data_IF_331790503044
#
_entry.id   IF_331790503044
#
_cell.length_a   1.000
_cell.length_b   1.000
_cell.length_c   1.000
_cell.angle_alpha   90.00
_cell.angle_beta   90.00
_cell.angle_gamma   90.00
#
_symmetry.space_group_name_H-M   'P 1'
#
loop_
_entity.id
_entity.type
_entity.pdbx_description
1 polymer ?
#
# COMPACT_ATOMS: atom_id res chain seq x y z
N UNK A 1 12.98 -15.93 2.28
CA UNK A 1 14.18 -16.12 1.12
C UNK A 1 15.38 -16.26 2.03
N UNK A 2 16.18 -17.42 1.65
CA UNK A 2 17.83 -17.02 1.96
C UNK A 2 18.32 -16.83 1.10
N UNK A 3 19.13 -15.07 2.56
CA UNK A 3 20.08 -13.98 2.04
C UNK A 3 21.36 -14.18 1.32
N UNK A 4 21.58 -15.81 1.84
CA UNK A 4 22.45 -15.51 1.14
C UNK A 4 23.31 -16.47 -0.40
N UNK A 5 22.19 -16.84 -0.73
CA UNK A 5 21.60 -17.56 -1.53
C UNK A 5 20.66 -16.36 -2.90
N UNK A 6 20.58 -15.69 -2.25
CA UNK A 6 19.83 -14.38 -2.93
C UNK A 6 20.92 -13.09 -3.19
N UNK A 7 21.75 -12.82 -1.96
CA UNK A 7 23.18 -12.31 -2.72
C UNK A 7 23.63 -12.11 -3.97
N UNK A 8 23.84 -13.44 -4.87
CA UNK A 8 24.58 -13.64 -5.53
C UNK A 8 23.86 -13.23 -7.19
N UNK A 9 22.18 -13.16 -6.83
CA UNK A 9 20.98 -13.15 -8.39
C UNK A 9 20.87 -11.78 -8.69
N UNK A 10 20.29 -11.78 -9.86
CA UNK A 10 20.36 -10.26 -10.07
C UNK A 10 18.74 -9.60 -9.80
N UNK A 11 18.52 -8.60 -10.05
CA UNK A 11 16.99 -7.71 -9.62
C UNK A 11 15.94 -8.56 -9.60
N UNK A 12 16.19 -8.82 -11.17
CA UNK A 12 15.06 -9.40 -12.12
C UNK A 12 14.44 -11.08 -11.45
N UNK A 13 15.80 -11.69 -11.31
CA UNK A 13 15.68 -13.11 -10.73
C UNK A 13 15.34 -12.77 -9.49
N UNK A 14 16.03 -12.24 -8.57
CA UNK A 14 14.58 -11.50 -7.34
C UNK A 14 13.53 -11.57 -7.13
N UNK A 15 13.15 -10.47 -8.13
CA UNK A 15 11.45 -10.56 -8.37
C UNK A 15 10.76 -11.27 -8.82
N UNK A 16 11.61 -12.40 -9.52
CA UNK A 16 10.44 -13.26 -10.25
C UNK A 16 10.50 -14.35 -9.04
N UNK A 17 11.86 -14.20 -8.28
CA UNK A 17 11.75 -15.69 -6.95
C UNK A 17 10.90 -14.77 -6.23
N UNK A 18 10.32 -14.15 -6.00
CA UNK A 18 9.53 -13.33 -4.43
C UNK A 18 8.00 -13.26 -4.86
N UNK A 19 8.37 -13.05 -6.56
CA UNK A 19 6.67 -13.09 -6.92
C UNK A 19 6.13 -14.85 -6.82
N UNK A 20 6.67 -15.79 -7.73
CA UNK A 20 6.54 -16.68 -7.62
C UNK A 20 6.46 -17.58 -6.13
N UNK A 21 6.94 -17.17 -5.17
CA UNK A 21 7.17 -18.22 -4.06
C UNK A 21 5.68 -17.38 -3.25
N UNK A 22 5.09 -16.67 -3.52
CA UNK A 22 3.94 -15.87 -2.68
C UNK A 22 2.79 -16.33 -3.75
N UNK A 23 2.78 -16.18 -4.51
CA UNK A 23 1.78 -17.15 -6.19
C UNK A 23 0.81 -17.96 -5.21
N UNK A 24 -0.51 -18.25 -5.51
CA UNK A 24 -1.33 -18.91 -4.49
C UNK A 24 -0.95 -18.75 -3.42
N UNK A 25 -0.31 -18.34 -2.31
CA UNK A 25 -0.08 -18.69 -0.91
C UNK A 25 -0.96 -17.58 -0.40
N UNK A 26 -2.16 -17.24 -0.49
CA UNK A 26 -2.79 -16.07 0.19
C UNK A 26 -1.95 -14.86 0.64
N UNK A 27 -0.42 -14.38 -0.49
CA UNK A 27 0.14 -13.14 -0.08
C UNK A 27 0.48 -12.74 -1.31
N UNK A 28 1.03 -11.47 -1.36
CA UNK A 28 1.23 -10.90 -2.28
C UNK A 28 2.71 -10.39 -2.44
N UNK A 29 3.20 -10.60 -3.49
CA UNK A 29 5.12 -10.44 -3.88
C UNK A 29 5.04 -9.58 -4.75
N UNK A 30 5.35 -7.97 -4.05
CA UNK A 30 5.99 -7.05 -4.95
C UNK A 30 7.30 -6.42 -4.79
N UNK A 31 7.65 -5.91 -5.99
CA UNK A 31 8.93 -5.16 -5.58
C UNK A 31 8.68 -3.58 -6.01
N UNK A 32 9.79 -2.92 -5.92
CA UNK A 32 10.28 -1.57 -6.01
C UNK A 32 11.55 -1.03 -6.12
N UNK A 33 11.60 0.02 -6.36
CA UNK A 33 13.10 0.45 -6.81
C UNK A 33 13.14 1.25 -4.99
N UNK A 34 14.60 1.54 -4.93
CA UNK A 34 15.06 1.49 -3.51
C UNK A 34 14.76 3.49 -3.82
N UNK A 35 14.84 4.19 -4.60
CA UNK A 35 14.81 5.49 -4.76
C UNK A 35 12.81 5.84 -4.28
N UNK A 36 12.55 4.95 -5.28
CA UNK A 36 10.76 5.16 -4.95
C UNK A 36 10.63 4.72 -3.45
N UNK A 37 10.83 3.78 -2.54
CA UNK A 37 10.71 3.59 -1.39
C UNK A 37 11.20 4.65 -0.44
N UNK A 38 12.41 5.16 -0.62
CA UNK A 38 12.94 6.84 0.10
C UNK A 38 11.59 7.81 -0.30
N UNK A 39 11.37 7.70 -1.28
CA UNK A 39 10.17 9.00 -1.53
C UNK A 39 9.28 8.53 -0.74
N UNK A 40 8.58 7.44 -1.12
CA UNK A 40 7.28 6.81 -0.06
C UNK A 40 7.92 6.75 1.39
N UNK A 41 8.96 6.69 2.25
CA UNK A 41 9.22 6.89 3.19
C UNK A 41 8.96 8.01 3.88
N UNK A 42 9.80 9.20 3.34
CA UNK A 42 9.83 10.67 3.55
C UNK A 42 8.49 10.83 3.59
N UNK A 43 7.63 11.11 2.00
CA UNK A 43 6.28 11.39 2.26
C UNK A 43 5.29 10.48 3.32
N UNK A 44 5.43 9.37 3.26
CA UNK A 44 5.10 8.56 4.87
C UNK A 44 4.94 9.47 6.37
N UNK A 45 6.81 9.61 6.44
CA UNK A 45 6.83 10.25 7.70
C UNK A 45 5.91 11.44 8.76
N UNK A 46 5.60 12.53 6.87
CA UNK A 46 5.15 13.70 7.46
C UNK A 46 3.75 13.26 7.16
N UNK A 47 3.34 12.62 6.32
CA UNK A 47 1.50 11.86 5.68
C UNK A 47 1.12 10.91 6.29
N UNK A 48 0.58 10.67 7.03
CA UNK A 48 0.72 9.12 7.69
C UNK A 48 -0.24 8.23 7.54
N UNK A 49 -1.43 9.00 6.89
CA UNK A 49 -3.20 8.73 7.16
C UNK A 49 -3.60 9.29 5.80
N UNK A 50 -3.97 8.07 5.18
CA UNK A 50 -5.26 8.01 3.60
C UNK A 50 -6.41 7.31 3.48
N UNK A 51 -7.47 7.53 2.60
CA UNK A 51 -8.58 7.17 2.58
C UNK A 51 -8.60 6.75 1.33
N UNK A 52 -8.93 5.76 0.46
CA UNK A 52 -9.01 4.74 -0.46
C UNK A 52 -10.13 4.18 -0.81
N UNK A 53 -10.84 4.56 -1.67
CA UNK A 53 -12.18 4.09 -2.45
C UNK A 53 -11.69 2.50 -2.92
N UNK A 54 -12.64 1.26 -1.83
CA UNK A 54 -12.40 0.21 -3.12
C UNK A 54 -13.82 -0.58 -3.54
N UNK A 55 -13.29 -0.40 -4.90
CA UNK A 55 -14.83 -0.49 -5.53
C UNK A 55 -15.21 -1.55 -5.36
N UNK A 56 -16.60 -1.90 -5.12
CA UNK A 56 -17.86 -3.36 -5.19
C UNK A 56 -18.89 -3.37 -5.71
N UNK A 57 -18.61 -3.18 -7.02
CA UNK A 57 -19.48 -2.88 -8.07
C UNK A 57 -20.14 -2.33 -8.21
N UNK A 58 -21.35 -1.99 -7.03
CA UNK A 58 -21.98 -0.76 -7.49
C UNK A 58 -22.17 0.22 -6.30
N UNK A 59 -20.71 0.41 -5.68
CA UNK A 59 -20.49 1.45 -4.84
C UNK A 59 -18.88 0.91 -4.48
N UNK A 60 -18.48 1.87 -3.40
CA UNK A 60 -16.62 1.48 -2.77
C UNK A 60 -17.43 1.43 -1.18
N UNK A 61 -15.94 0.83 -0.74
CA UNK A 61 -15.91 0.42 0.89
C UNK A 61 -14.46 1.76 0.83
N UNK A 62 -14.47 2.54 1.94
CA UNK A 62 -13.26 3.32 1.77
C UNK A 62 -12.75 2.58 3.19
N UNK A 63 -11.01 2.50 2.85
CA UNK A 63 -9.96 1.74 3.39
C UNK A 63 -9.38 3.12 3.80
N UNK A 64 -9.19 2.87 5.57
CA UNK A 64 -7.92 3.38 5.98
C UNK A 64 -6.50 2.92 5.94
N UNK A 65 -5.75 4.12 5.06
CA UNK A 65 -4.36 3.72 5.24
C UNK A 65 -3.67 4.02 5.99
N UNK A 66 -2.65 3.50 6.62
CA UNK A 66 -1.57 4.20 7.75
C UNK A 66 -0.28 3.76 7.28
N UNK A 67 0.17 5.07 6.59
CA UNK A 67 1.75 4.74 6.27
C UNK A 67 2.56 5.00 7.01
N UNK A 68 3.30 3.85 7.74
CA UNK A 68 4.33 3.87 9.00
C UNK A 68 5.52 3.06 8.51
N UNK A 69 6.06 3.14 7.48
CA UNK A 69 7.17 2.41 6.92
C UNK A 69 8.02 1.78 8.53
N UNK A 70 8.70 0.42 8.11
CA UNK A 70 8.75 -0.20 6.97
C UNK A 70 7.32 -1.14 6.99
N UNK A 71 5.99 -1.19 7.17
CA UNK A 71 5.07 -1.04 7.18
C UNK A 71 3.42 -0.32 6.93
N UNK A 72 2.93 -0.46 5.48
CA UNK A 72 1.45 -0.57 5.74
C UNK A 72 0.61 -1.05 6.94
N UNK A 73 -0.44 -0.44 6.90
CA UNK A 73 -1.73 -0.99 7.49
C UNK A 73 -2.90 -0.59 6.61
N UNK A 74 -3.44 -1.34 6.50
CA UNK A 74 -5.07 -1.22 5.82
C UNK A 74 -6.43 -1.97 6.61
N UNK A 75 -7.20 -0.62 6.58
CA UNK A 75 -8.42 -1.31 8.01
C UNK A 75 -9.72 -0.80 7.35
N UNK A 76 -10.77 -1.15 7.12
CA UNK A 76 -12.00 -0.65 6.73
C UNK A 76 -12.64 0.32 7.57
N UNK A 77 -12.56 1.34 6.84
CA UNK A 77 -12.74 2.98 7.63
C UNK A 77 -13.59 2.64 8.68
N UNK A 78 -14.80 2.19 8.50
CA UNK A 78 -16.15 2.15 9.41
C UNK A 78 -15.80 1.38 11.14
N UNK A 79 -15.00 -0.11 10.71
CA UNK A 79 -14.29 -0.79 11.85
C UNK A 79 -13.43 0.12 12.39
N UNK A 80 -12.55 0.94 12.06
CA UNK A 80 -11.92 2.14 12.65
C UNK A 80 -12.35 3.03 13.10
N UNK A 81 -13.54 3.29 12.71
CA UNK A 81 -14.61 4.25 13.01
C UNK A 81 -14.65 3.87 14.72
N UNK A 82 -15.26 2.59 14.66
CA UNK A 82 -16.09 1.92 15.82
C UNK A 82 -14.94 1.87 16.85
N UNK A 83 -13.69 1.34 16.73
CA UNK A 83 -12.85 0.48 17.28
C UNK A 83 -11.44 1.47 17.48
N UNK A 84 -11.38 2.37 16.63
CA UNK A 84 -10.25 3.16 17.04
C UNK A 84 -8.61 2.11 16.22
N UNK A 85 -7.53 2.49 17.23
CA UNK A 85 -6.72 1.43 17.18
C UNK A 85 -6.86 0.12 17.30
N UNK A 86 -8.00 -0.49 18.18
CA UNK A 86 -8.51 -1.95 18.11
C UNK A 86 -8.86 -2.88 17.01
N UNK A 87 -8.89 -2.11 16.04
CA UNK A 87 -9.38 -2.47 15.10
C UNK A 87 -8.20 -3.27 14.21
N UNK A 88 -8.76 -4.57 14.00
CA UNK A 88 -7.58 -5.25 13.10
C UNK A 88 -7.60 -4.79 12.22
N UNK A 89 -5.98 -4.84 11.34
CA UNK A 89 -6.34 -4.51 10.09
C UNK A 89 -6.43 -5.58 9.07
N UNK A 90 -7.38 -5.29 7.47
CA UNK A 90 -7.56 -6.32 6.72
C UNK A 90 -6.18 -6.93 5.92
N UNK A 91 -5.38 -6.00 5.42
CA UNK A 91 -4.41 -6.04 5.12
C UNK A 91 -2.89 -5.03 5.44
N UNK A 92 -1.82 -6.18 5.51
CA UNK A 92 -0.76 -5.59 6.12
C UNK A 92 0.57 -5.64 4.79
N UNK A 93 1.17 -4.93 4.72
CA UNK A 93 2.32 -4.53 3.45
C UNK A 93 3.26 -4.52 4.61
N UNK A 94 4.51 -5.45 4.19
CA UNK A 94 6.14 -5.10 4.57
C UNK A 94 6.81 -5.11 3.52
N UNK A 95 8.03 -3.91 3.97
CA UNK A 95 9.12 -3.89 2.87
C UNK A 95 10.42 -4.17 3.52
N UNK A 96 10.86 -4.89 2.43
CA UNK A 96 12.54 -5.03 2.60
C UNK A 96 13.68 -4.59 2.18
N UNK A 97 14.18 -3.80 2.30
CA UNK A 97 15.29 -3.06 2.28
C UNK A 97 16.35 -3.99 2.28
N UNK A 98 17.06 -4.93 2.22
CA UNK A 98 17.92 -5.57 2.40
C UNK A 98 18.83 -5.51 0.95
N UNK A 99 18.21 -5.60 0.11
CA UNK A 99 18.82 -5.36 -1.31
C UNK A 99 18.65 -3.93 -2.38
N UNK A 100 18.13 -2.49 -1.32
CA UNK A 100 18.07 -1.17 -1.72
C UNK A 100 19.15 -0.46 -2.34
N UNK A 101 20.51 -1.11 -1.35
CA UNK A 101 21.48 -0.16 -1.56
C UNK A 101 22.33 -0.89 -2.46
N UNK A 102 22.38 -2.33 -2.79
CA UNK A 102 23.22 -3.51 -3.22
C UNK A 102 22.29 -3.59 -4.92
N UNK A 103 21.27 -3.56 -5.12
CA UNK A 103 20.60 -3.94 -6.04
C UNK A 103 19.62 -3.13 -6.82
N UNK A 104 19.58 -1.79 -5.89
CA UNK A 104 18.34 -0.69 -6.20
C UNK A 104 16.89 -1.45 -6.25
N UNK A 105 16.73 -2.52 -5.18
CA UNK A 105 15.17 -3.12 -5.37
C UNK A 105 14.74 -3.24 -3.67
N UNK A 106 13.83 -2.67 -3.45
CA UNK A 106 13.17 -3.42 -2.27
C UNK A 106 12.12 -4.66 -2.65
N UNK A 107 12.34 -5.30 -1.72
CA UNK A 107 10.98 -6.55 -1.90
C UNK A 107 9.59 -6.17 -1.03
N UNK A 108 8.04 -6.97 -1.17
CA UNK A 108 6.94 -6.26 -0.93
C UNK A 108 6.50 -7.48 -0.55
N UNK A 109 6.29 -7.81 1.09
CA UNK A 109 5.13 -8.57 1.23
C UNK A 109 3.54 -8.24 1.87
N UNK A 110 2.61 -8.70 0.97
CA UNK A 110 1.47 -8.23 1.64
C UNK A 110 0.72 -9.32 2.17
N UNK A 111 0.26 -9.65 3.78
CA UNK A 111 -0.28 -10.35 3.99
C UNK A 111 -1.73 -9.90 4.40
N UNK A 112 -2.82 -10.57 3.92
CA UNK A 112 -4.32 -10.71 3.81
C UNK A 112 -4.64 -11.56 5.59
N UNK A 113 -5.29 -10.10 6.23
CA UNK A 113 -5.39 -10.98 7.51
C UNK A 113 -7.09 -11.47 7.34
N UNK A 114 -7.66 -10.78 6.63
CA UNK A 114 -9.75 -11.06 6.26
C UNK A 114 -9.82 -11.30 5.04
N UNK A 115 -9.23 -12.64 5.06
CA UNK A 115 -9.77 -13.13 3.74
C UNK A 115 -11.39 -13.45 2.96
N UNK A 116 -12.23 -13.01 4.09
CA UNK A 116 -13.87 -12.80 4.01
C UNK A 116 -14.10 -11.20 3.40
N UNK A 117 -12.83 -10.36 3.79
CA UNK A 117 -13.13 -8.87 3.74
C UNK A 117 -12.35 -8.70 2.55
N UNK A 118 -11.41 -8.95 1.72
CA UNK A 118 -10.31 -8.87 1.02
C UNK A 118 -9.94 -10.05 0.40
N UNK A 119 -10.27 -9.67 -1.15
CA UNK A 119 -9.42 -10.62 -2.05
C UNK A 119 -8.21 -10.85 -2.05
N UNK A 120 -7.37 -11.17 -3.27
CA UNK A 120 -5.63 -11.18 -3.53
C UNK A 120 -5.58 -10.02 -4.59
N UNK A 121 -6.40 -9.89 -5.43
CA UNK A 121 -6.53 -8.41 -6.42
C UNK A 121 -6.76 -7.46 -5.46
N UNK A 122 -7.50 -7.33 -4.72
CA UNK A 122 -8.28 -5.92 -3.80
C UNK A 122 -7.58 -5.50 -3.08
N UNK A 123 -6.62 -6.42 -2.60
CA UNK A 123 -5.10 -6.00 -1.57
C UNK A 123 -4.08 -5.64 -2.34
N UNK A 124 -4.18 -5.96 -3.52
CA UNK A 124 -2.78 -5.82 -4.50
C UNK A 124 -3.10 -4.47 -5.01
N UNK A 125 -4.20 -4.15 -5.24
CA UNK A 125 -4.72 -2.98 -5.82
C UNK A 125 -4.94 -1.94 -4.79
N UNK A 126 -5.05 -1.53 -4.10
CA UNK A 126 -4.83 -0.99 -2.35
C UNK A 126 -3.50 -0.45 -2.20
N UNK A 127 -2.70 -1.43 -2.36
CA UNK A 127 -0.99 -1.36 -2.33
C UNK A 127 -0.44 -0.33 -3.43
N UNK A 128 -0.43 -0.66 -4.48
CA UNK A 128 -0.52 -0.46 -5.58
C UNK A 128 -0.94 1.11 -5.90
N UNK A 129 -2.81 1.51 -5.41
CA UNK A 129 -3.23 2.96 -5.43
C UNK A 129 -2.39 3.63 -4.39
N UNK A 130 -2.28 3.10 -3.16
CA UNK A 130 -1.60 4.07 -2.25
C UNK A 130 -0.23 4.28 -2.67
N UNK A 131 1.00 3.38 -3.20
CA UNK A 131 1.63 3.94 -3.35
C UNK A 131 1.63 4.88 -4.73
N UNK A 132 0.61 4.52 -5.31
CA UNK A 132 0.77 5.89 -6.62
C UNK A 132 0.65 7.05 -5.98
N UNK A 133 -0.82 7.40 -4.77
CA UNK A 133 -1.21 8.96 -4.54
C UNK A 133 0.27 9.15 -3.35
N UNK A 134 1.27 8.24 -3.15
CA UNK A 134 2.76 8.89 -2.20
C UNK A 134 3.49 9.21 -3.25
N UNK A 135 3.36 8.80 -4.76
CA UNK A 135 4.37 8.52 -5.35
C UNK A 135 4.45 9.58 -6.43
N UNK A 136 3.30 9.93 -6.95
CA UNK A 136 2.58 10.77 -7.90
C UNK A 136 2.65 12.08 -6.93
N UNK A 137 3.57 13.82 -8.05
CA UNK A 137 3.28 14.83 -7.03
C UNK A 137 2.18 15.45 -6.93
N UNK A 138 1.39 14.91 -7.98
CA UNK A 138 -0.36 15.41 -8.86
C UNK A 138 -1.00 15.13 -7.17
N UNK A 139 -0.73 13.50 -7.20
CA UNK A 139 -1.96 12.73 -6.31
C UNK A 139 -1.35 12.72 -4.80
N UNK A 140 -0.16 13.13 -4.55
CA UNK A 140 0.69 13.59 -3.24
C UNK A 140 -0.30 14.63 -2.56
N UNK A 141 -0.62 16.00 -3.59
CA UNK A 141 -1.61 17.07 -2.59
C UNK A 141 -2.53 16.34 -2.40
N UNK A 142 -3.35 15.51 -2.41
CA UNK A 142 -5.01 15.53 -1.96
C UNK A 142 -4.25 14.34 -0.41
N UNK A 143 -3.25 13.55 -0.35
CA UNK A 143 -2.62 13.04 0.62
C UNK A 143 -2.07 13.95 2.11
N UNK A 144 -1.48 14.71 1.11
CA UNK A 144 -1.25 16.53 2.02
C UNK A 144 -2.15 17.29 2.88
N UNK A 145 -3.12 17.48 1.74
CA UNK A 145 -4.63 17.70 2.13
C UNK A 145 -5.20 17.36 3.20
N UNK A 146 -5.45 15.59 3.17
CA UNK A 146 -5.97 14.85 4.41
C UNK A 146 -4.88 14.93 5.30
N UNK A 147 -3.89 15.23 5.72
CA UNK A 147 -2.91 14.59 6.64
C UNK A 147 -3.23 16.43 7.66
N UNK A 148 -3.01 17.88 6.64
CA UNK A 148 -2.42 18.75 7.34
C UNK A 148 -3.43 19.92 7.26
N UNK A 149 -4.61 19.45 6.33
CA UNK A 149 -5.76 20.67 6.18
C UNK A 149 -6.61 19.94 5.67
N UNK A 150 -7.35 19.12 7.00
CA UNK A 150 -8.35 18.00 6.63
C UNK A 150 -10.00 18.72 6.57
N UNK A 151 -9.92 19.95 7.11
CA UNK A 151 -10.93 20.94 6.93
C UNK A 151 -11.35 21.15 5.10
N UNK A 152 -10.49 20.80 4.46
CA UNK A 152 -10.21 21.26 2.54
C UNK A 152 -10.81 19.82 1.89
N UNK A 153 -10.68 19.00 2.72
CA UNK A 153 -10.02 17.75 2.16
C UNK A 153 -11.62 17.30 1.83
N UNK A 154 -11.94 17.12 0.01
CA UNK A 154 -13.11 16.42 -0.07
C UNK A 154 -12.68 15.18 -0.73
N UNK A 155 -13.56 13.78 -0.76
CA UNK A 155 -13.26 12.47 -0.49
C UNK A 155 -13.64 12.79 -2.42
N UNK A 156 -14.71 13.27 -2.92
CA UNK A 156 -14.80 13.42 -4.73
C UNK A 156 -13.72 13.61 -5.60
N UNK A 157 -12.82 14.05 -4.77
CA UNK A 157 -11.28 14.53 -5.66
C UNK A 157 -10.33 12.82 -5.46
N UNK A 158 -10.58 12.37 -4.61
CA UNK A 158 -9.83 10.92 -4.73
C UNK A 158 -10.82 10.26 -5.70
N UNK A 159 -11.91 10.24 -5.73
CA UNK A 159 -12.62 9.28 -6.72
C UNK A 159 -12.24 9.80 -8.05
N UNK A 160 -12.41 11.04 -8.36
CA UNK A 160 -11.82 11.89 -9.40
C UNK A 160 -10.60 11.47 -9.84
N UNK A 161 -9.12 11.21 -9.35
CA UNK A 161 -8.37 10.80 -9.04
C UNK A 161 -8.04 9.38 -9.82
N UNK A 162 -8.98 8.54 -9.69
CA UNK A 162 -8.87 7.11 -9.89
C UNK A 162 -10.34 6.41 -10.75
N UNK A 163 -10.81 7.94 -11.37
CA UNK A 163 -11.49 8.14 -12.66
C UNK A 163 -13.13 7.11 -11.78
N UNK A 164 -13.30 7.01 -10.67
CA UNK A 164 -14.41 6.52 -10.15
C UNK A 164 -15.96 7.56 -10.19
N UNK A 165 -16.98 6.64 -10.37
CA UNK A 165 -17.95 7.01 -10.26
C UNK A 165 -18.09 8.24 -9.29
N UNK A 166 -18.89 9.60 -9.62
CA UNK A 166 -19.13 9.87 -8.40
C UNK A 166 -20.81 9.66 -8.17
N UNK A 167 -21.44 8.91 -7.23
CA UNK A 167 -22.61 8.93 -6.69
C UNK A 167 -23.34 10.19 -5.83
#
# INVERSE_FOLDING_TARGET
MDLNRAKNRSPEDLASIWDDYHLGRGHIGLTMKAELYRLLEQRGSDCRYFVIPLWRGSGYTTMFGQVQLPYMLFTGLEDYKARGTQASPYFTASFYTEFAESKDLVLIRGDIVFTSKLTGEEAKWLLETTQSFYLNDVRYKLVECFNKEPWDFEFKDVLRALDMPIL
#
